data_IF_800529807304
#
_entry.id   IF_800529807304
#
_cell.length_a   1.000
_cell.length_b   1.000
_cell.length_c   1.000
_cell.angle_alpha   90.00
_cell.angle_beta   90.00
_cell.angle_gamma   90.00
#
_symmetry.space_group_name_H-M   'P 1'
#
loop_
_entity.id
_entity.type
_entity.pdbx_description
1 polymer ?
#
# COMPACT_ATOMS: atom_id res chain seq x y z
N UNK A 1 5.43 -7.80 29.93
CA UNK A 1 6.25 -6.57 29.57
C UNK A 1 5.31 -5.54 29.27
N UNK A 2 5.87 -4.47 29.81
CA UNK A 2 5.23 -3.22 29.54
C UNK A 2 6.01 -2.56 28.59
N UNK A 3 5.01 -2.26 27.47
CA UNK A 3 5.63 -1.38 26.45
C UNK A 3 6.28 -0.62 27.30
N UNK A 4 7.48 0.24 27.48
CA UNK A 4 8.11 1.51 27.67
C UNK A 4 7.69 2.88 26.27
N UNK A 5 6.89 3.30 26.73
CA UNK A 5 6.87 4.32 25.21
C UNK A 5 8.06 4.81 26.07
N UNK A 6 9.06 4.98 24.72
CA UNK A 6 10.42 5.78 24.87
C UNK A 6 10.15 7.13 24.86
N UNK A 7 10.74 8.14 25.47
CA UNK A 7 11.02 9.48 25.11
C UNK A 7 10.89 10.07 24.10
N UNK A 8 11.48 9.60 23.30
CA UNK A 8 11.40 10.08 21.76
C UNK A 8 9.60 10.11 21.58
N UNK A 9 8.74 9.40 22.02
CA UNK A 9 7.21 9.21 20.93
C UNK A 9 6.53 11.00 21.84
N UNK A 10 7.04 11.67 22.58
CA UNK A 10 6.33 12.88 23.36
C UNK A 10 6.39 14.08 22.22
N UNK A 11 7.28 13.96 20.87
CA UNK A 11 7.56 15.14 20.19
C UNK A 11 6.30 14.40 18.72
N UNK A 12 6.09 13.22 18.56
CA UNK A 12 5.52 13.02 17.46
C UNK A 12 3.99 13.20 17.77
N UNK A 13 3.66 13.57 16.07
CA UNK A 13 2.19 14.09 15.70
C UNK A 13 1.36 12.45 15.81
N UNK A 14 0.14 12.87 16.19
CA UNK A 14 -0.82 11.50 16.21
C UNK A 14 -0.85 10.37 15.00
N UNK A 15 -0.67 11.19 13.35
CA UNK A 15 -0.15 10.17 12.71
C UNK A 15 0.93 9.45 12.30
N UNK A 16 2.05 10.65 12.90
CA UNK A 16 3.18 10.15 12.95
C UNK A 16 3.48 8.48 14.29
N UNK A 17 2.97 8.54 14.78
CA UNK A 17 2.20 7.78 15.96
C UNK A 17 1.51 6.27 15.41
N UNK A 18 0.48 7.02 14.77
CA UNK A 18 -0.26 5.46 14.05
C UNK A 18 0.73 5.01 12.55
N UNK A 19 1.64 5.89 12.12
CA UNK A 19 2.56 5.13 11.19
C UNK A 19 3.67 3.96 11.87
N UNK A 20 3.88 4.28 13.40
CA UNK A 20 4.92 4.22 13.90
C UNK A 20 4.32 2.82 14.36
N UNK A 21 3.25 1.98 14.87
CA UNK A 21 2.51 1.49 15.07
C UNK A 21 2.26 0.40 13.55
N UNK A 22 1.82 0.77 12.69
CA UNK A 22 1.49 0.29 11.59
C UNK A 22 2.80 -0.45 10.98
N UNK A 23 3.89 0.03 11.03
CA UNK A 23 5.22 -0.21 10.67
C UNK A 23 5.79 -1.69 11.83
N UNK A 24 5.31 -1.28 12.97
CA UNK A 24 6.00 -2.07 14.18
C UNK A 24 4.96 -3.64 13.95
N UNK A 25 3.64 -3.19 13.42
CA UNK A 25 2.66 -4.34 13.26
C UNK A 25 3.56 -4.90 12.23
N UNK A 26 3.64 -4.63 11.16
CA UNK A 26 4.19 -5.11 10.08
C UNK A 26 5.42 -5.92 9.67
N UNK A 27 6.24 -5.44 10.55
CA UNK A 27 7.67 -6.09 10.81
C UNK A 27 7.43 -7.27 11.93
N UNK A 28 6.30 -6.85 12.87
CA UNK A 28 6.25 -8.47 13.29
C UNK A 28 5.63 -9.56 12.91
N UNK A 29 4.87 -9.09 11.94
CA UNK A 29 4.07 -10.01 11.06
C UNK A 29 4.96 -10.80 9.87
N UNK A 30 5.54 -10.01 9.28
CA UNK A 30 6.65 -10.40 8.82
C UNK A 30 7.78 -11.14 9.06
N UNK A 31 8.38 -10.97 11.01
CA UNK A 31 8.94 -11.89 11.27
C UNK A 31 8.48 -13.17 11.85
N UNK A 32 7.17 -13.23 12.06
CA UNK A 32 6.46 -14.27 12.24
C UNK A 32 6.25 -15.28 11.06
N UNK A 33 6.01 -14.61 9.84
CA UNK A 33 6.10 -15.47 8.56
C UNK A 33 7.20 -16.58 8.65
N UNK A 34 8.38 -15.48 8.55
CA UNK A 34 9.77 -16.11 8.36
C UNK A 34 10.14 -17.08 9.45
N UNK A 35 10.09 -17.05 10.66
CA UNK A 35 10.00 -17.77 11.66
C UNK A 35 8.98 -18.97 11.57
N UNK A 36 7.93 -18.95 11.27
CA UNK A 36 7.40 -20.07 10.86
C UNK A 36 7.78 -20.89 9.66
N UNK A 37 7.93 -20.48 8.80
CA UNK A 37 8.67 -20.96 7.32
C UNK A 37 10.03 -21.27 7.41
N UNK A 38 11.17 -20.70 8.17
CA UNK A 38 12.10 -21.43 8.62
C UNK A 38 12.27 -23.15 9.09
N UNK A 39 11.60 -22.72 10.67
CA UNK A 39 11.28 -23.53 11.68
C UNK A 39 10.58 -24.49 10.73
N UNK A 40 9.33 -24.30 10.04
CA UNK A 40 8.76 -25.64 9.56
C UNK A 40 9.63 -26.44 8.37
N UNK A 41 10.32 -25.55 7.63
CA UNK A 41 11.23 -26.16 6.83
C UNK A 41 12.15 -27.11 7.84
N UNK A 42 13.12 -26.36 8.77
CA UNK A 42 13.79 -26.88 9.32
C UNK A 42 13.63 -27.83 10.26
N UNK A 43 12.19 -28.11 10.47
CA UNK A 43 11.54 -29.24 11.55
C UNK A 43 11.70 -30.71 10.10
N UNK A 44 11.31 -30.69 8.91
CA UNK A 44 11.04 -31.46 7.85
C UNK A 44 12.15 -32.08 7.78
N UNK A 45 13.36 -30.94 7.67
CA UNK A 45 15.04 -31.85 7.38
C UNK A 45 15.11 -32.32 8.28
N UNK A 46 15.39 -32.33 9.42
CA UNK A 46 15.87 -32.82 10.71
C UNK A 46 15.41 -34.13 11.43
N UNK A 47 13.82 -34.24 10.54
CA UNK A 47 13.14 -35.10 11.34
C UNK A 47 13.76 -36.52 11.60
N UNK A 48 14.23 -37.18 11.04
CA UNK A 48 15.18 -38.04 10.87
C UNK A 48 16.23 -38.48 11.51
N UNK A 49 17.08 -37.15 11.44
CA UNK A 49 18.05 -37.47 11.92
C UNK A 49 18.51 -36.96 13.47
N UNK A 50 18.30 -36.74 14.09
CA UNK A 50 18.07 -36.03 15.78
C UNK A 50 16.55 -35.15 16.23
N UNK A 51 16.22 -36.36 16.67
CA UNK A 51 14.84 -35.97 17.26
C UNK A 51 15.09 -35.25 18.48
N UNK A 52 16.02 -35.80 19.39
CA UNK A 52 15.44 -34.92 20.57
C UNK A 52 16.67 -33.59 20.46
N UNK A 53 17.40 -33.23 19.18
CA UNK A 53 18.14 -31.76 18.58
C UNK A 53 17.11 -30.50 17.85
N UNK A 54 15.88 -31.34 17.78
CA UNK A 54 15.09 -30.84 16.61
C UNK A 54 14.22 -30.04 17.67
N UNK A 55 13.88 -29.49 19.19
CA UNK A 55 13.38 -28.64 20.04
C UNK A 55 14.15 -27.53 20.40
N UNK A 56 16.07 -27.93 20.24
CA UNK A 56 16.77 -26.90 20.04
C UNK A 56 16.69 -25.86 19.29
N UNK A 57 17.17 -26.42 17.64
CA UNK A 57 16.99 -26.20 16.62
C UNK A 57 15.59 -25.39 16.58
N UNK A 58 14.55 -25.70 16.79
CA UNK A 58 13.04 -24.67 16.69
C UNK A 58 13.44 -23.52 17.69
N UNK A 59 13.97 -23.57 18.65
CA UNK A 59 13.77 -22.54 19.57
C UNK A 59 14.84 -21.42 19.09
N UNK A 60 16.36 -22.27 18.87
CA UNK A 60 17.35 -20.81 18.58
C UNK A 60 17.13 -20.87 16.80
N UNK A 61 16.89 -21.27 15.84
CA UNK A 61 16.64 -20.83 14.85
C UNK A 61 15.20 -20.47 14.46
N UNK A 62 14.79 -20.81 15.42
CA UNK A 62 13.09 -19.87 14.88
C UNK A 62 13.16 -18.72 15.62
N UNK A 63 13.87 -17.88 16.83
CA UNK A 63 13.84 -17.08 17.37
C UNK A 63 15.11 -15.89 16.59
N UNK A 64 15.79 -16.56 16.62
CA UNK A 64 17.23 -16.33 15.71
C UNK A 64 16.30 -15.82 13.88
N UNK A 65 16.02 -16.36 13.20
CA UNK A 65 15.05 -16.25 12.02
C UNK A 65 13.87 -15.15 12.61
N UNK A 66 13.26 -15.08 13.36
CA UNK A 66 12.26 -13.63 13.87
C UNK A 66 13.12 -12.76 13.97
N UNK A 67 14.10 -12.79 15.18
CA UNK A 67 14.73 -11.58 15.09
C UNK A 67 15.35 -10.44 13.89
N UNK A 68 16.82 -11.68 13.14
CA UNK A 68 16.42 -11.08 12.00
C UNK A 68 15.33 -10.83 10.75
N UNK A 69 14.43 -11.32 10.60
CA UNK A 69 13.21 -10.97 9.94
C UNK A 69 13.12 -9.70 10.52
N UNK A 70 12.43 -9.71 11.44
CA UNK A 70 12.28 -7.77 12.28
C UNK A 70 12.89 -7.13 12.26
N UNK A 71 14.36 -7.19 12.38
CA UNK A 71 15.04 -5.82 12.23
C UNK A 71 15.01 -5.54 10.79
N UNK A 72 15.19 -6.54 9.61
CA UNK A 72 15.57 -6.36 8.37
C UNK A 72 14.69 -5.67 7.75
N UNK A 73 13.02 -6.34 7.95
CA UNK A 73 11.99 -5.90 7.90
C UNK A 73 11.74 -4.10 8.62
N UNK A 74 12.32 -4.00 9.55
CA UNK A 74 12.12 -2.90 10.06
C UNK A 74 13.35 -1.40 9.58
N UNK A 75 14.07 -2.08 8.91
CA UNK A 75 15.13 -0.86 8.48
C UNK A 75 14.92 -0.68 7.04
N UNK A 76 14.12 -1.82 6.13
CA UNK A 76 13.75 -1.63 5.02
C UNK A 76 12.91 -0.49 5.07
N UNK A 77 11.27 -0.80 5.74
CA UNK A 77 10.22 -0.07 5.57
C UNK A 77 10.63 1.18 6.26
N UNK A 78 11.18 1.26 7.13
CA UNK A 78 11.66 2.52 7.71
C UNK A 78 12.74 3.58 7.21
N UNK A 79 13.24 2.58 6.02
CA UNK A 79 13.86 3.46 4.67
C UNK A 79 12.74 4.57 4.09
N UNK A 80 11.81 4.25 3.81
CA UNK A 80 10.90 4.86 3.04
C UNK A 80 10.05 6.21 3.90
N UNK A 81 10.24 6.52 5.49
CA UNK A 81 9.80 7.03 5.94
C UNK A 81 11.18 8.09 7.04
N UNK A 82 12.33 7.92 6.55
CA UNK A 82 13.70 8.14 6.84
C UNK A 82 13.51 9.76 5.78
N UNK A 83 14.17 10.71 6.58
CA UNK A 83 14.20 12.17 6.08
C UNK A 83 15.88 11.35 5.23
N UNK A 84 16.01 12.04 4.08
CA UNK A 84 17.46 11.84 3.53
C UNK A 84 18.12 12.92 3.82
N UNK A 85 17.69 13.92 4.94
CA UNK A 85 18.63 15.21 5.18
C UNK A 85 19.26 14.56 6.26
N UNK A 86 18.82 14.30 7.51
CA UNK A 86 18.89 13.95 8.93
C UNK A 86 19.14 12.66 9.26
N UNK A 87 19.00 11.83 8.49
CA UNK A 87 18.58 10.42 8.48
C UNK A 87 17.44 9.61 9.56
N UNK A 88 16.56 11.02 10.08
CA UNK A 88 15.90 10.24 11.01
C UNK A 88 14.68 9.67 10.79
N UNK A 89 14.28 8.46 11.60
CA UNK A 89 13.42 7.38 11.28
C UNK A 89 11.70 7.95 11.45
N UNK A 90 10.43 7.46 10.66
CA UNK A 90 9.31 8.11 11.31
C UNK A 90 8.79 9.86 11.47
N UNK A 91 10.21 10.64 10.93
CA UNK A 91 9.96 11.96 11.23
C UNK A 91 9.46 13.12 10.08
N UNK A 92 9.04 12.46 9.15
CA UNK A 92 8.26 13.24 7.82
C UNK A 92 7.09 12.72 8.08
N UNK A 93 6.07 14.09 8.33
CA UNK A 93 5.11 14.21 8.04
C UNK A 93 4.64 14.99 7.02
N UNK A 94 2.71 14.78 6.38
CA UNK A 94 2.32 15.40 5.02
C UNK A 94 2.18 16.41 5.72
N UNK A 95 2.49 18.27 5.59
CA UNK A 95 1.78 19.07 5.97
C UNK A 95 0.71 19.66 4.93
N UNK A 96 0.89 19.58 4.17
CA UNK A 96 0.17 20.10 2.91
C UNK A 96 -0.18 19.31 1.82
N UNK A 97 -1.05 19.36 1.02
CA UNK A 97 -1.65 18.62 0.13
C UNK A 97 -2.54 19.47 -0.70
N UNK A 98 -1.99 20.48 -2.18
CA UNK A 98 -2.96 20.91 -2.89
C UNK A 98 -3.23 20.34 -4.24
N UNK A 99 -4.66 20.00 -4.67
CA UNK A 99 -4.99 19.87 -5.51
C UNK A 99 -5.28 21.01 -6.74
N UNK A 100 -4.60 21.18 -8.19
CA UNK A 100 -4.73 21.98 -9.33
C UNK A 100 -5.28 21.70 -10.13
N UNK A 101 -6.34 21.83 -10.42
CA UNK A 101 -7.16 21.41 -12.04
C UNK A 101 -6.30 21.51 -12.87
N UNK A 102 -6.10 20.97 -13.88
CA UNK A 102 -5.46 20.81 -15.32
C UNK A 102 -6.34 21.04 -16.10
N UNK A 103 -7.35 20.03 -16.58
CA UNK A 103 -8.06 19.50 -17.82
C UNK A 103 -9.23 18.65 -17.48
N UNK A 104 -10.60 19.23 -18.19
CA UNK A 104 -11.73 18.21 -18.30
C UNK A 104 -11.74 17.58 -19.79
N UNK A 105 -11.57 16.78 -20.28
CA UNK A 105 -12.06 16.06 -21.34
C UNK A 105 -12.93 15.22 -21.52
N UNK A 106 -13.96 15.58 -22.62
CA UNK A 106 -15.07 14.49 -22.76
C UNK A 106 -14.36 12.94 -23.51
N UNK A 107 -15.00 11.99 -22.93
CA UNK A 107 -14.61 10.68 -23.79
C UNK A 107 -16.02 10.26 -24.05
N UNK A 108 -15.82 9.25 -24.95
CA UNK A 108 -16.62 8.27 -25.06
C UNK A 108 -16.13 6.97 -25.86
N UNK A 109 -17.21 6.44 -25.44
CA UNK A 109 -16.83 5.34 -26.39
C UNK A 109 -17.96 3.81 -26.48
N UNK A 110 -18.17 3.51 -27.42
CA UNK A 110 -18.86 2.27 -28.23
C UNK A 110 -18.74 0.91 -27.45
N UNK A 111 -19.81 0.09 -27.30
CA UNK A 111 -19.49 -1.20 -27.07
C UNK A 111 -20.55 -1.88 -27.46
N UNK A 112 -20.17 -3.38 -28.42
CA UNK A 112 -21.48 -3.90 -28.37
C UNK A 112 -22.18 -4.80 -27.15
N UNK A 113 -23.14 -4.39 -26.70
CA UNK A 113 -23.98 -5.10 -25.01
C UNK A 113 -24.56 -6.20 -25.85
N UNK A 114 -24.53 -6.80 -26.95
CA UNK A 114 -25.42 -7.69 -27.68
C UNK A 114 -26.38 -7.84 -29.17
N UNK A 115 -27.45 -8.40 -29.37
CA UNK A 115 -28.22 -8.32 -30.04
C UNK A 115 -29.84 -9.03 -29.68
N UNK A 116 -30.58 -8.10 -30.48
CA UNK A 116 -31.89 -8.43 -30.19
C UNK A 116 -32.58 -9.39 -30.70
N UNK A 117 -33.38 -10.50 -29.84
CA UNK A 117 -33.46 -12.06 -30.16
C UNK A 117 -34.86 -11.73 -30.43
N UNK A 118 -36.24 -10.51 -29.83
CA UNK A 118 -37.19 -10.56 -30.20
C UNK A 118 -37.71 -9.08 -30.60
N UNK A 119 -39.02 -8.79 -30.97
CA UNK A 119 -39.62 -7.85 -31.39
C UNK A 119 -39.20 -6.78 -32.19
N UNK A 120 -39.98 -5.94 -32.36
CA UNK A 120 -39.59 -5.23 -33.82
C UNK A 120 -38.32 -4.58 -33.86
N UNK A 121 -37.25 -5.07 -32.91
CA UNK A 121 -35.75 -4.64 -33.25
C UNK A 121 -34.91 -6.01 -33.19
N UNK A 122 -35.80 -6.76 -33.55
CA UNK A 122 -35.13 -8.13 -33.91
C UNK A 122 -33.84 -8.32 -34.75
N UNK A 123 -32.54 -9.01 -35.09
CA UNK A 123 -31.78 -8.52 -35.78
C UNK A 123 -30.84 -7.48 -35.71
N UNK A 124 -31.34 -6.33 -35.02
CA UNK A 124 -30.23 -5.31 -34.68
C UNK A 124 -29.17 -5.57 -33.41
N UNK A 125 -28.00 -5.14 -33.63
CA UNK A 125 -27.17 -4.74 -33.10
C UNK A 125 -27.28 -3.95 -31.49
N UNK A 126 -27.42 -3.96 -30.61
CA UNK A 126 -27.20 -3.45 -29.09
C UNK A 126 -25.53 -3.13 -28.94
N UNK A 127 -25.61 -1.12 -29.19
CA UNK A 127 -24.72 -0.57 -29.01
C UNK A 127 -24.82 0.48 -27.63
N UNK A 128 -23.88 -0.39 -26.94
CA UNK A 128 -24.19 1.00 -25.52
C UNK A 128 -23.08 1.83 -26.12
N UNK A 129 -23.26 3.27 -26.07
CA UNK A 129 -22.91 4.49 -25.98
C UNK A 129 -22.66 4.68 -24.28
N UNK A 130 -21.41 4.75 -24.05
CA UNK A 130 -20.52 5.16 -23.03
C UNK A 130 -19.77 6.71 -23.03
N UNK A 131 -20.60 8.05 -22.29
CA UNK A 131 -20.24 8.72 -22.28
C UNK A 131 -19.24 9.35 -20.88
N UNK A 132 -18.24 9.92 -20.44
CA UNK A 132 -17.89 10.40 -19.60
C UNK A 132 -17.13 11.59 -19.53
N UNK A 133 -16.77 12.50 -18.37
CA UNK A 133 -15.70 13.06 -18.11
C UNK A 133 -14.34 12.99 -17.45
N UNK A 134 -13.33 13.00 -18.09
CA UNK A 134 -11.96 12.82 -17.81
C UNK A 134 -11.28 14.15 -17.13
N UNK A 135 -11.08 13.85 -15.94
CA UNK A 135 -10.89 15.32 -15.27
C UNK A 135 -9.82 14.97 -14.33
N UNK A 136 -8.72 15.82 -14.69
CA UNK A 136 -7.25 15.62 -14.16
C UNK A 136 -6.75 16.88 -13.41
N UNK A 137 -6.40 16.12 -12.12
CA UNK A 137 -5.54 17.17 -11.17
C UNK A 137 -4.21 16.64 -11.09
N UNK A 138 -3.06 18.14 -11.25
CA UNK A 138 -2.00 17.97 -10.13
C UNK A 138 -2.52 18.22 -8.90
N UNK A 139 -1.58 16.61 -7.88
CA UNK A 139 -1.77 16.95 -6.71
C UNK A 139 -0.28 16.99 -6.31
N UNK A 140 -0.20 18.13 -6.00
CA UNK A 140 0.80 18.72 -4.77
C UNK A 140 1.26 18.42 -3.35
N UNK A 141 2.02 17.27 -2.67
CA UNK A 141 2.14 16.93 -1.24
C UNK A 141 3.48 17.80 -0.96
N UNK A 142 3.15 17.87 -0.02
CA UNK A 142 4.31 19.02 1.13
C UNK A 142 4.79 17.93 1.90
N UNK A 143 5.60 17.52 2.21
CA UNK A 143 5.90 16.71 3.12
C UNK A 143 7.09 18.37 4.33
N UNK A 144 7.15 17.37 5.25
CA UNK A 144 8.51 18.25 6.22
C UNK A 144 8.56 17.06 7.55
N UNK A 145 9.99 17.16 7.53
CA UNK A 145 10.79 16.91 8.47
C UNK A 145 10.04 17.57 9.70
N UNK A 146 9.82 16.77 11.04
CA UNK A 146 10.01 17.59 12.02
C UNK A 146 11.52 17.40 12.93
N UNK A 147 12.04 16.75 12.13
CA UNK A 147 13.39 16.48 13.24
C UNK A 147 14.34 17.84 12.83
N UNK A 148 14.18 17.89 11.22
CA UNK A 148 15.99 18.85 10.78
C UNK A 148 14.87 20.10 10.19
N UNK A 149 13.29 20.22 9.90
CA UNK A 149 12.47 20.97 9.02
C UNK A 149 12.85 21.02 7.99
N UNK A 150 13.56 20.03 7.04
CA UNK A 150 13.73 19.72 5.70
C UNK A 150 12.08 19.85 5.07
N UNK A 151 12.15 20.30 3.97
CA UNK A 151 10.91 20.44 3.17
C UNK A 151 10.97 20.00 1.91
N UNK A 152 10.03 18.94 1.32
CA UNK A 152 10.16 18.03 0.13
C UNK A 152 8.37 17.90 -0.52
N UNK A 153 9.12 18.48 -1.82
CA UNK A 153 6.91 18.89 -2.57
C UNK A 153 7.54 17.46 -3.87
N UNK A 154 6.73 16.85 -3.33
CA UNK A 154 6.21 15.20 -4.69
C UNK A 154 4.64 15.62 -5.35
N UNK A 155 5.23 15.80 -6.86
CA UNK A 155 3.67 16.39 -7.90
C UNK A 155 3.73 14.55 -8.34
N UNK A 156 2.35 15.15 -8.31
CA UNK A 156 2.14 13.60 -9.20
C UNK A 156 0.74 13.83 -9.60
N UNK A 157 0.04 13.34 -10.86
CA UNK A 157 -1.28 13.99 -11.72
C UNK A 157 -2.72 12.04 -11.44
N UNK A 158 -3.32 12.65 -11.06
CA UNK A 158 -4.62 11.99 -10.51
C UNK A 158 -5.68 12.36 -11.47
N UNK A 159 -6.49 11.02 -12.63
CA UNK A 159 -7.70 11.15 -13.36
C UNK A 159 -8.35 10.75 -12.45
N UNK A 160 -9.65 11.71 -12.54
CA UNK A 160 -10.81 11.28 -12.03
C UNK A 160 -11.62 10.87 -13.36
N UNK A 161 -12.27 10.22 -13.22
CA UNK A 161 -13.94 10.30 -14.45
C UNK A 161 -14.99 10.57 -13.34
N UNK A 162 -16.05 11.58 -13.78
CA UNK A 162 -16.83 12.14 -13.45
C UNK A 162 -17.95 12.09 -14.42
N UNK A 163 -19.36 12.29 -14.30
CA UNK A 163 -20.83 12.28 -15.14
C UNK A 163 -20.24 10.82 -15.80
N UNK A 164 -20.26 10.05 -15.69
CA UNK A 164 -20.43 9.06 -16.52
C UNK A 164 -21.90 8.71 -16.65
N UNK A 165 -22.17 8.24 -18.13
CA UNK A 165 -23.66 8.30 -18.39
C UNK A 165 -23.52 7.10 -19.63
N UNK A 166 -24.76 6.11 -19.79
CA UNK A 166 -24.36 5.20 -20.73
C UNK A 166 -25.74 4.69 -21.08
N UNK A 167 -26.22 5.01 -22.66
CA UNK A 167 -26.89 4.98 -23.62
C UNK A 167 -27.38 3.46 -24.25
N UNK A 168 -28.47 2.70 -24.53
CA UNK A 168 -28.34 1.78 -25.16
C UNK A 168 -28.87 2.18 -26.51
N UNK A 169 -28.67 2.05 -27.38
CA UNK A 169 -28.85 2.43 -28.94
C UNK A 169 -28.97 1.21 -30.10
N UNK A 170 -30.36 0.52 -30.79
CA UNK A 170 -30.13 -0.11 -31.49
C UNK A 170 -29.83 0.37 -32.95
N UNK A 171 -28.83 -0.38 -33.76
CA UNK A 171 -27.90 -0.04 -34.55
C UNK A 171 -28.02 -1.54 -35.74
N UNK A 172 -28.82 -1.13 -37.17
CA UNK A 172 -28.84 -2.23 -38.25
C UNK A 172 -27.58 -2.87 -38.52
#
# INVERSE_FOLDING_TARGET
>A
MGLVMSEDDLGLTAEQQARKKQLELYSTLIGVAVAVVVSGVGWLLIREAYPYLRYFYFMGVGLGSFFLAYVASHWLMAASARCDQCSALYSVSMTDKQERYLSSTPRHREVEAGRSISGPNEGKRLIRKISWTETRYEVSKTYVCTSCGDTRVQRSTRTSKENEHSDDVYRR
#
